data_IF_364004155417
#
_entry.id   IF_364004155417
#
_cell.length_a   1.000
_cell.length_b   1.000
_cell.length_c   1.000
_cell.angle_alpha   90.00
_cell.angle_beta   90.00
_cell.angle_gamma   90.00
#
_symmetry.space_group_name_H-M   'P 1'
#
loop_
_entity.id
_entity.type
_entity.pdbx_description
1 polymer ?
#
# COMPACT_ATOMS: atom_id res chain seq x y z
N UNK A 1 -1.92 -1.80 -4.23
CA UNK A 1 -3.32 -2.25 -4.23
C UNK A 1 -4.16 -1.84 -5.27
N UNK A 2 -3.92 -2.35 -6.06
CA UNK A 2 -5.10 -2.08 -7.66
C UNK A 2 -6.50 -2.38 -7.65
N UNK A 3 -6.36 -3.44 -6.81
CA UNK A 3 -8.06 -4.50 -6.49
C UNK A 3 -8.69 -3.24 -5.52
N UNK A 4 -8.16 -3.29 -4.41
CA UNK A 4 -8.99 -1.99 -3.87
C UNK A 4 -9.36 -0.90 -4.21
N UNK A 5 -8.17 0.10 -4.93
CA UNK A 5 -8.25 1.23 -5.92
C UNK A 5 -9.76 1.21 -6.31
N UNK A 6 -9.74 -0.01 -7.00
CA UNK A 6 -10.46 0.03 -8.20
C UNK A 6 -12.46 -0.46 -7.71
N UNK A 7 -11.98 -1.19 -6.64
CA UNK A 7 -13.30 -2.13 -5.41
C UNK A 7 -14.12 -0.26 -4.89
N UNK A 8 -12.90 0.45 -4.74
CA UNK A 8 -13.73 1.64 -3.88
C UNK A 8 -14.05 2.71 -4.48
N UNK A 9 -13.61 2.67 -5.97
CA UNK A 9 -14.38 3.76 -7.19
C UNK A 9 -15.47 2.61 -7.76
N UNK A 10 -15.61 1.71 -7.60
CA UNK A 10 -16.58 1.44 -8.72
C UNK A 10 -17.64 1.77 -8.12
N UNK A 11 -18.70 2.66 -9.35
CA UNK A 11 -20.19 2.54 -8.53
C UNK A 11 -20.86 1.54 -8.53
N UNK A 12 -21.53 1.64 -8.15
CA UNK A 12 -23.03 0.04 -8.00
C UNK A 12 -22.66 -0.88 -7.20
N UNK A 13 -23.10 -2.37 -7.44
CA UNK A 13 -22.76 -3.52 -6.85
C UNK A 13 -20.99 -3.74 -7.08
N UNK A 14 -20.38 -4.67 -6.21
CA UNK A 14 -18.86 -4.21 -5.70
C UNK A 14 -18.94 -6.14 -5.99
N UNK A 15 -18.44 -6.84 -6.72
CA UNK A 15 -19.12 -7.94 -7.00
C UNK A 15 -17.13 -8.73 -7.34
N UNK A 16 -16.93 -9.49 -6.28
CA UNK A 16 -15.29 -10.43 -6.27
C UNK A 16 -15.65 -11.50 -6.60
N UNK A 17 -15.26 -12.20 -7.75
CA UNK A 17 -14.97 -14.01 -7.95
C UNK A 17 -14.34 -14.51 -7.32
N UNK A 18 -14.12 -15.16 -6.58
CA UNK A 18 -13.19 -15.98 -5.17
C UNK A 18 -13.20 -17.28 -5.88
N UNK A 19 -12.08 -18.39 -5.80
CA UNK A 19 -12.15 -19.38 -6.10
C UNK A 19 -12.11 -20.47 -4.77
N UNK A 20 -12.83 -21.52 -4.82
CA UNK A 20 -12.73 -21.84 -3.32
C UNK A 20 -13.41 -22.98 -3.17
N UNK A 21 -12.29 -23.77 -2.82
CA UNK A 21 -12.28 -25.19 -2.86
C UNK A 21 -13.02 -25.72 -4.18
N UNK A 22 -12.07 -25.21 -5.40
CA UNK A 22 -12.31 -25.55 -7.10
C UNK A 22 -13.49 -25.18 -7.60
N UNK A 23 -14.06 -24.19 -6.98
CA UNK A 23 -15.83 -23.52 -7.20
C UNK A 23 -15.67 -22.53 -7.29
N UNK A 24 -16.42 -20.96 -8.01
CA UNK A 24 -15.75 -19.74 -8.14
C UNK A 24 -17.28 -19.58 -7.44
N UNK A 25 -16.92 -18.56 -6.13
CA UNK A 25 -18.13 -17.97 -5.45
C UNK A 25 -17.74 -16.62 -5.54
N UNK A 26 -19.52 -15.69 -6.11
CA UNK A 26 -19.26 -14.69 -6.00
C UNK A 26 -19.41 -13.82 -4.50
N UNK A 27 -18.90 -12.75 -4.32
CA UNK A 27 -19.09 -12.58 -3.03
C UNK A 27 -19.46 -10.81 -3.36
N UNK A 28 -20.27 -10.21 -3.05
CA UNK A 28 -20.51 -8.69 -3.00
C UNK A 28 -20.14 -7.86 -1.66
N UNK A 29 -19.28 -7.10 -2.29
CA UNK A 29 -18.44 -6.30 -0.87
C UNK A 29 -19.13 -5.04 -0.94
N UNK A 30 -20.02 -4.63 0.11
CA UNK A 30 -20.78 -3.32 0.39
C UNK A 30 -19.55 -2.03 0.60
N UNK A 31 -19.86 -0.73 0.04
CA UNK A 31 -18.42 -0.21 0.22
C UNK A 31 -18.28 0.77 1.99
N UNK A 32 -19.10 0.45 2.51
CA UNK A 32 -18.92 0.46 4.32
C UNK A 32 -18.32 -0.28 5.07
N UNK A 33 -18.37 -1.61 4.51
CA UNK A 33 -17.84 -2.40 5.12
C UNK A 33 -15.97 -2.79 4.75
N UNK A 34 -16.18 -2.39 3.35
CA UNK A 34 -14.44 -2.30 2.57
C UNK A 34 -13.67 -0.76 3.36
N UNK A 35 -14.79 -0.02 3.59
CA UNK A 35 -14.17 1.49 4.12
C UNK A 35 -13.80 0.77 6.23
N UNK A 36 -14.62 0.27 6.52
CA UNK A 36 -14.09 -0.23 8.15
C UNK A 36 -13.02 -0.93 8.03
N UNK A 37 -13.10 -2.17 7.12
CA UNK A 37 -12.19 -2.93 7.20
C UNK A 37 -10.62 -2.21 6.84
N UNK A 38 -10.36 -1.05 6.13
CA UNK A 38 -9.36 -0.40 5.87
C UNK A 38 -9.19 0.50 6.90
N UNK A 39 -9.75 0.70 8.04
CA UNK A 39 -9.94 2.01 8.78
C UNK A 39 -9.24 0.79 10.27
N UNK A 40 -9.59 -0.24 10.16
CA UNK A 40 -9.44 -0.97 11.75
C UNK A 40 -8.12 -1.88 10.78
N UNK A 41 -7.74 -2.65 10.17
CA UNK A 41 -6.25 -3.39 9.67
C UNK A 41 -5.57 -2.35 8.68
N UNK A 42 -5.30 -1.13 8.58
CA UNK A 42 -4.65 -0.66 7.64
C UNK A 42 -4.79 -0.74 5.83
N UNK A 43 -3.94 -0.45 4.83
CA UNK A 43 -4.59 -0.58 3.91
C UNK A 43 -3.76 -1.35 3.02
N UNK A 44 -3.17 -2.37 3.71
CA UNK A 44 -1.81 -3.13 2.70
C UNK A 44 -3.04 -4.52 3.18
N UNK A 45 -3.41 -4.91 4.31
CA UNK A 45 -3.68 -6.17 4.60
C UNK A 45 -5.32 -6.70 4.48
N UNK A 46 -5.95 -5.70 3.41
CA UNK A 46 -6.94 -6.68 2.60
C UNK A 46 -7.29 -7.33 1.74
N UNK A 47 -5.93 -7.32 1.43
CA UNK A 47 -5.39 -8.47 0.11
C UNK A 47 -4.08 -8.44 -0.07
N UNK A 48 -3.20 -9.14 0.61
CA UNK A 48 -1.91 -10.21 1.09
C UNK A 48 -1.90 -11.59 0.12
N UNK A 49 -0.50 -11.27 -0.52
CA UNK A 49 -0.14 -12.90 -1.22
C UNK A 49 -0.22 -13.68 -0.15
N UNK A 50 -0.94 -15.43 0.01
CA UNK A 50 -0.93 -15.62 0.37
C UNK A 50 0.71 -16.61 0.93
N UNK A 51 1.85 -16.47 1.75
CA UNK A 51 2.97 -16.66 1.53
C UNK A 51 3.20 -17.93 3.09
N UNK A 52 2.98 -19.41 1.81
CA UNK A 52 2.99 -20.13 3.10
C UNK A 52 4.43 -20.21 4.61
N UNK A 53 4.63 -21.19 4.78
CA UNK A 53 5.41 -20.91 5.96
C UNK A 53 6.32 -22.27 5.60
N UNK A 54 7.00 -21.95 4.88
CA UNK A 54 8.21 -22.85 4.29
C UNK A 54 9.58 -22.90 5.11
N UNK A 55 10.12 -23.81 5.44
CA UNK A 55 11.61 -24.43 5.87
C UNK A 55 12.45 -23.70 5.17
N UNK A 56 13.73 -23.26 4.84
CA UNK A 56 14.96 -22.90 4.40
C UNK A 56 16.04 -24.11 5.28
N UNK A 57 16.11 -24.02 6.74
CA UNK A 57 16.91 -24.53 7.30
C UNK A 57 17.16 -24.79 8.49
N UNK A 58 16.99 -24.92 9.48
CA UNK A 58 17.33 -24.57 10.94
C UNK A 58 18.33 -23.91 11.17
N UNK A 59 18.29 -23.04 12.05
CA UNK A 59 19.39 -22.22 12.71
C UNK A 59 19.83 -22.90 14.30
N UNK A 60 18.54 -23.13 14.87
CA UNK A 60 19.29 -23.64 16.50
C UNK A 60 18.84 -24.76 16.57
N UNK A 61 19.67 -25.75 17.03
CA UNK A 61 19.12 -27.11 17.58
C UNK A 61 18.26 -27.84 18.13
N UNK A 62 17.76 -26.69 18.70
CA UNK A 62 16.16 -26.84 19.63
C UNK A 62 15.13 -27.32 17.85
N UNK A 63 15.29 -26.92 16.77
CA UNK A 63 14.64 -27.16 15.40
C UNK A 63 15.19 -28.03 14.58
N UNK A 64 16.19 -28.81 15.34
CA UNK A 64 16.82 -29.80 14.16
C UNK A 64 15.97 -30.72 14.03
N UNK A 65 14.91 -31.06 14.05
CA UNK A 65 14.23 -31.86 13.96
C UNK A 65 13.26 -31.72 12.64
N UNK A 66 13.38 -30.10 12.16
CA UNK A 66 12.88 -29.48 11.21
C UNK A 66 13.35 -29.68 9.84
N UNK A 67 13.13 -29.59 8.23
CA UNK A 67 13.90 -29.90 7.33
C UNK A 67 13.20 -28.55 6.48
N UNK A 68 14.36 -28.98 5.18
CA UNK A 68 14.23 -28.11 4.21
C UNK A 68 13.34 -28.72 3.43
N UNK A 69 12.46 -27.87 3.24
CA UNK A 69 10.78 -27.84 2.21
C UNK A 69 9.87 -28.29 3.08
N UNK A 70 9.82 -28.40 4.64
CA UNK A 70 8.76 -28.41 5.51
C UNK A 70 7.99 -27.36 5.27
N UNK A 71 6.76 -27.17 5.25
CA UNK A 71 5.97 -26.29 5.12
C UNK A 71 4.73 -26.77 6.62
N UNK A 72 4.64 -25.30 7.50
CA UNK A 72 3.79 -25.59 8.86
C UNK A 72 2.72 -25.25 8.44
N UNK A 73 1.19 -26.24 8.51
CA UNK A 73 0.47 -25.87 8.23
C UNK A 73 -0.70 -25.33 9.45
N UNK A 74 0.22 -25.44 10.65
CA UNK A 74 -0.89 -25.25 11.60
C UNK A 74 0.41 -25.51 13.19
N UNK A 75 0.14 -24.44 14.19
CA UNK A 75 1.08 -24.11 15.09
C UNK A 75 -0.26 -24.17 16.19
N UNK A 76 0.03 -25.30 17.17
CA UNK A 76 -1.00 -26.01 18.14
C UNK A 76 -2.41 -26.15 17.73
N UNK A 77 -3.50 -24.99 17.99
CA UNK A 77 -4.78 -25.01 17.51
C UNK A 77 -4.82 -24.17 16.30
N UNK A 78 -3.95 -23.27 15.98
CA UNK A 78 -3.76 -22.48 14.79
C UNK A 78 -3.60 -22.79 13.97
N UNK A 79 -4.49 -22.94 13.06
CA UNK A 79 -4.41 -23.21 11.15
C UNK A 79 -4.82 -22.40 10.26
N UNK A 80 -4.21 -22.96 9.17
CA UNK A 80 -4.45 -21.91 7.74
C UNK A 80 -4.27 -20.75 8.03
N UNK A 81 -3.29 -20.34 8.90
CA UNK A 81 -2.61 -18.99 8.56
C UNK A 81 -1.43 -18.70 8.17
N UNK A 82 -1.36 -17.51 7.37
CA UNK A 82 -0.37 -17.38 6.37
C UNK A 82 1.23 -16.97 7.68
N UNK A 83 2.47 -16.83 6.98
CA UNK A 83 3.53 -16.86 7.63
C UNK A 83 3.61 -15.65 8.72
N UNK A 84 2.23 -14.62 8.07
CA UNK A 84 2.74 -13.49 9.24
C UNK A 84 1.93 -14.02 10.57
N UNK A 85 0.85 -14.38 10.13
CA UNK A 85 -0.04 -15.09 10.91
C UNK A 85 0.30 -15.90 12.21
N UNK A 86 1.49 -17.00 11.74
CA UNK A 86 2.04 -17.70 12.27
C UNK A 86 3.08 -16.90 12.84
N UNK A 87 4.07 -15.86 12.84
CA UNK A 87 5.04 -15.20 13.36
C UNK A 87 4.08 -14.45 14.47
N UNK A 88 2.76 -13.79 14.56
CA UNK A 88 2.02 -13.13 15.50
C UNK A 88 1.36 -14.05 16.64
N UNK A 89 1.27 -15.14 16.66
CA UNK A 89 0.82 -16.43 16.95
C UNK A 89 2.20 -16.93 17.92
N UNK A 90 3.10 -17.19 17.74
CA UNK A 90 4.64 -17.34 17.99
C UNK A 90 4.89 -16.13 19.54
N UNK A 91 4.90 -14.96 18.68
CA UNK A 91 4.75 -13.78 20.01
C UNK A 91 3.95 -14.10 21.04
N UNK A 92 2.79 -14.93 20.69
CA UNK A 92 2.09 -14.99 22.04
C UNK A 92 2.24 -16.33 22.91
N UNK A 93 3.00 -16.38 22.49
CA UNK A 93 4.14 -18.26 23.30
C UNK A 93 5.82 -18.14 22.96
N UNK A 94 6.24 -16.69 23.27
CA UNK A 94 6.99 -16.99 23.42
C UNK A 94 7.62 -17.59 24.83
N UNK A 95 8.94 -17.66 25.02
CA UNK A 95 9.39 -18.69 25.64
C UNK A 95 8.60 -19.63 26.03
N UNK A 96 7.79 -20.59 25.47
CA UNK A 96 6.97 -21.75 25.62
C UNK A 96 7.59 -22.90 24.49
N UNK A 97 6.93 -24.06 24.47
CA UNK A 97 6.73 -24.69 23.58
C UNK A 97 5.40 -24.72 22.53
N UNK A 98 5.95 -25.32 21.73
CA UNK A 98 4.32 -25.63 20.67
C UNK A 98 4.92 -26.83 19.81
N UNK A 99 3.42 -27.16 19.47
CA UNK A 99 2.95 -28.18 19.02
C UNK A 99 3.21 -27.63 17.02
N UNK A 100 4.11 -28.07 16.13
CA UNK A 100 4.21 -27.68 14.80
C UNK A 100 3.40 -29.25 14.06
N UNK A 101 2.37 -28.77 13.28
CA UNK A 101 1.95 -29.86 12.33
C UNK A 101 2.82 -29.49 11.15
N UNK A 102 3.48 -30.23 10.35
CA UNK A 102 4.73 -30.04 9.41
C UNK A 102 4.03 -31.03 8.01
N UNK A 103 4.00 -30.31 7.28
CA UNK A 103 3.24 -31.02 6.06
C UNK A 103 5.00 -31.43 5.52
N UNK A 104 5.78 -32.82 5.02
CA UNK A 104 6.45 -33.29 4.44
C UNK A 104 6.58 -34.13 3.44
N UNK A 105 7.52 -33.58 2.10
CA UNK A 105 7.72 -35.03 1.03
C UNK A 105 5.70 -35.47 0.51
N UNK A 106 5.28 -34.66 0.18
CA UNK A 106 4.47 -34.65 -0.83
C UNK A 106 2.93 -34.46 0.47
N UNK A 107 2.11 -35.19 1.21
CA UNK A 107 1.24 -34.91 2.04
C UNK A 107 1.07 -35.25 3.59
N UNK A 108 2.44 -35.91 3.60
CA UNK A 108 2.93 -36.30 5.15
C UNK A 108 2.26 -35.53 5.84
N UNK A 109 1.22 -35.45 7.01
CA UNK A 109 1.86 -34.78 8.34
C UNK A 109 2.20 -35.13 9.66
N UNK A 110 3.21 -34.52 9.81
CA UNK A 110 4.08 -34.75 11.28
C UNK A 110 3.60 -33.58 12.44
N UNK A 111 3.56 -34.03 13.39
CA UNK A 111 3.55 -33.56 14.52
C UNK A 111 5.23 -33.48 15.21
N UNK A 112 5.92 -31.98 15.69
CA UNK A 112 7.16 -31.85 16.49
C UNK A 112 6.54 -30.65 17.09
N UNK A 113 7.34 -31.23 18.60
CA UNK A 113 7.25 -30.16 19.45
C UNK A 113 8.10 -29.16 19.65
N UNK A 114 8.53 -28.34 19.40
CA UNK A 114 9.44 -27.49 19.23
C UNK A 114 9.37 -25.84 20.38
N UNK A 115 10.42 -25.81 21.01
CA UNK A 115 10.56 -24.59 21.94
C UNK A 115 10.87 -23.49 21.22
N UNK A 116 9.44 -22.26 21.42
CA UNK A 116 9.66 -20.94 21.00
C UNK A 116 10.91 -19.90 22.11
N UNK A 117 11.73 -19.13 21.70
CA UNK A 117 12.24 -18.23 22.01
C UNK A 117 11.41 -17.09 23.03
N UNK A 118 12.74 -16.86 23.69
CA UNK A 118 12.05 -15.46 24.46
C UNK A 118 11.38 -14.14 23.34
N UNK A 119 12.45 -14.30 21.98
CA UNK A 119 11.48 -13.16 21.31
C UNK A 119 10.24 -14.21 19.93
N UNK A 120 9.94 -14.68 20.31
CA UNK A 120 8.43 -15.51 19.56
C UNK A 120 9.03 -16.19 18.12
N UNK A 121 10.31 -16.81 18.55
CA UNK A 121 11.04 -17.42 17.22
C UNK A 121 11.15 -18.89 17.37
N UNK A 122 10.58 -19.63 16.31
CA UNK A 122 10.73 -21.07 16.12
C UNK A 122 12.81 -21.44 15.91
N UNK A 123 13.59 -20.37 15.71
CA UNK A 123 15.01 -20.82 14.94
C UNK A 123 15.34 -21.23 13.90
N UNK A 124 14.03 -21.11 12.94
CA UNK A 124 14.74 -21.52 10.94
C UNK A 124 14.49 -20.22 10.40
N UNK A 125 14.72 -20.57 9.52
CA UNK A 125 15.10 -19.21 8.49
C UNK A 125 13.40 -19.78 7.50
N UNK A 126 12.81 -19.05 7.00
CA UNK A 126 11.50 -19.39 6.15
C UNK A 126 12.40 -18.82 4.93
N UNK A 127 12.07 -19.83 3.94
CA UNK A 127 12.15 -19.62 2.16
C UNK A 127 10.69 -19.30 2.19
N UNK A 128 11.17 -18.06 1.05
CA UNK A 128 10.29 -17.02 0.47
C UNK A 128 10.17 -18.48 -0.91
N UNK A 129 8.36 -18.63 -1.34
CA UNK A 129 8.31 -19.31 -2.54
C UNK A 129 8.40 -18.64 -3.66
N UNK A 130 8.65 -17.57 -3.84
CA UNK A 130 8.24 -16.66 -4.61
C UNK A 130 9.69 -16.23 -5.07
N UNK A 131 9.57 -16.56 -6.52
CA UNK A 131 11.38 -15.82 -7.09
C UNK A 131 11.01 -14.30 -7.26
N UNK A 132 11.56 -13.48 -7.12
CA UNK A 132 11.89 -12.17 -7.57
C UNK A 132 12.74 -12.11 -8.76
N UNK A 133 11.51 -11.53 -10.07
CA UNK A 133 12.49 -11.42 -10.60
C UNK A 133 12.97 -9.93 -10.71
N UNK A 134 14.09 -9.84 -10.96
CA UNK A 134 14.85 -8.28 -11.10
C UNK A 134 14.63 -8.11 -12.58
N UNK A 135 14.24 -6.61 -13.04
CA UNK A 135 14.16 -6.33 -14.51
C UNK A 135 15.12 -5.76 -14.66
N UNK A 136 16.64 -5.70 -15.18
CA UNK A 136 17.43 -5.14 -15.68
C UNK A 136 17.27 -4.33 -16.90
N UNK A 137 17.52 -2.93 -17.13
CA UNK A 137 17.71 -2.00 -17.99
C UNK A 137 18.53 -1.64 -18.53
N UNK A 138 19.06 -1.56 -19.67
CA UNK A 138 20.48 -0.95 -20.62
C UNK A 138 19.40 0.32 -20.45
N UNK A 139 20.30 1.82 -20.35
CA UNK A 139 20.36 3.24 -20.13
C UNK A 139 19.27 3.13 -21.40
N UNK A 140 19.75 3.18 -22.33
CA UNK A 140 18.45 3.27 -23.30
C UNK A 140 16.92 2.65 -22.99
N UNK A 141 16.99 1.00 -22.61
CA UNK A 141 15.99 0.60 -22.34
C UNK A 141 15.48 1.65 -21.20
N UNK A 142 16.08 2.07 -20.31
CA UNK A 142 15.51 2.45 -18.67
C UNK A 142 14.56 4.10 -19.25
N UNK A 143 14.45 4.42 -20.43
CA UNK A 143 14.06 6.09 -21.02
C UNK A 143 12.29 5.30 -21.00
N UNK A 144 12.20 4.67 -22.11
CA UNK A 144 11.11 3.93 -22.26
C UNK A 144 9.82 3.04 -21.13
N UNK A 145 11.03 2.70 -20.62
CA UNK A 145 10.37 1.86 -19.28
C UNK A 145 10.07 3.20 -18.19
N UNK A 146 11.04 3.97 -17.86
CA UNK A 146 10.74 5.13 -17.15
C UNK A 146 9.29 5.96 -17.63
N UNK A 147 8.83 6.55 -18.72
CA UNK A 147 8.02 6.98 -19.30
C UNK A 147 6.37 5.83 -18.76
N UNK A 148 6.96 4.64 -18.95
CA UNK A 148 5.55 4.00 -19.47
C UNK A 148 5.24 4.08 -17.07
N UNK A 149 6.27 3.76 -16.44
CA UNK A 149 6.21 3.56 -14.82
C UNK A 149 5.64 5.23 -14.41
N UNK A 150 6.19 5.96 -15.19
CA UNK A 150 5.67 7.33 -14.70
C UNK A 150 3.77 7.13 -15.48
N UNK A 151 3.56 7.16 -16.50
CA UNK A 151 2.52 6.84 -17.27
C UNK A 151 1.41 6.26 -16.00
N UNK A 152 1.51 4.87 -15.50
CA UNK A 152 0.99 4.04 -14.43
C UNK A 152 0.73 4.86 -12.64
N UNK A 153 1.55 6.01 -13.00
CA UNK A 153 2.34 6.83 -11.18
C UNK A 153 0.99 7.87 -11.64
N UNK A 154 0.98 8.44 -13.02
CA UNK A 154 -0.16 10.00 -13.15
C UNK A 154 -1.30 9.07 -12.64
N UNK A 155 -1.55 7.91 -13.44
CA UNK A 155 -3.31 7.48 -13.67
C UNK A 155 -3.72 6.88 -12.17
N UNK A 156 -2.62 6.25 -11.59
CA UNK A 156 -3.11 5.57 -10.10
C UNK A 156 -3.64 6.70 -9.49
N UNK A 157 -2.40 7.74 -9.68
CA UNK A 157 -2.69 9.34 -8.80
C UNK A 157 -3.77 9.57 -8.70
N UNK A 158 -4.14 10.06 -9.97
CA UNK A 158 -5.47 10.06 -10.69
C UNK A 158 -6.76 10.09 -10.06
N UNK A 159 -6.80 8.78 -10.40
CA UNK A 159 -8.01 7.37 -9.30
C UNK A 159 -7.84 8.02 -7.86
N UNK A 160 -6.76 8.07 -7.31
CA UNK A 160 -6.69 8.71 -5.79
C UNK A 160 -7.10 9.87 -5.34
N UNK A 161 -7.02 11.24 -6.39
CA UNK A 161 -7.78 12.07 -6.06
C UNK A 161 -9.12 12.06 -6.48
N UNK A 162 -9.64 11.66 -7.30
CA UNK A 162 -11.00 11.32 -7.55
C UNK A 162 -11.34 11.03 -5.96
N UNK A 163 -10.97 10.04 -5.31
CA UNK A 163 -11.73 9.33 -4.14
C UNK A 163 -11.11 10.30 -3.29
N UNK A 164 -10.38 11.11 -2.91
CA UNK A 164 -10.61 12.60 -1.97
C UNK A 164 -11.48 13.05 -2.43
N UNK A 165 -11.80 13.37 -3.67
CA UNK A 165 -13.06 14.41 -3.82
C UNK A 165 -14.56 13.45 -3.45
N UNK A 166 -14.55 12.42 -3.42
CA UNK A 166 -15.38 11.42 -2.98
C UNK A 166 -15.59 11.19 -1.49
N UNK A 167 -16.85 12.38 -0.75
CA UNK A 167 -16.98 12.11 0.56
C UNK A 167 -16.97 10.50 0.90
N UNK A 168 -17.85 9.39 0.26
CA UNK A 168 -18.20 8.43 0.76
C UNK A 168 -16.93 7.51 0.90
N UNK A 169 -15.79 7.92 0.67
CA UNK A 169 -14.47 6.70 0.48
C UNK A 169 -13.96 7.66 1.95
N UNK A 170 -14.06 8.70 2.51
CA UNK A 170 -13.62 9.16 3.26
C UNK A 170 -11.69 9.19 3.31
N UNK A 171 -11.12 9.19 1.89
CA UNK A 171 -9.78 9.33 1.82
C UNK A 171 -9.16 10.47 1.98
N UNK A 172 -10.29 11.74 2.63
CA UNK A 172 -9.71 13.00 2.65
C UNK A 172 -9.32 12.99 4.07
N UNK A 173 -9.93 11.76 5.16
CA UNK A 173 -9.04 11.25 6.06
C UNK A 173 -7.54 10.88 6.21
N UNK A 174 -7.14 10.71 5.44
CA UNK A 174 -5.66 9.98 4.99
C UNK A 174 -4.87 10.98 4.11
N UNK A 175 -5.27 12.14 3.76
CA UNK A 175 -4.80 13.17 3.61
C UNK A 175 -3.03 13.32 4.38
N UNK A 176 -1.90 13.40 4.01
CA UNK A 176 -0.86 13.29 5.03
C UNK A 176 -0.19 15.02 4.74
N UNK A 177 0.35 15.21 5.75
CA UNK A 177 1.27 16.47 4.83
C UNK A 177 2.77 16.20 5.30
N UNK A 178 3.52 17.54 5.66
CA UNK A 178 4.75 17.19 5.70
C UNK A 178 5.81 15.64 7.03
N UNK A 179 4.95 15.64 7.83
CA UNK A 179 5.16 14.44 8.28
C UNK A 179 5.41 13.21 7.36
N UNK A 180 3.77 13.05 6.94
CA UNK A 180 3.93 11.74 6.20
C UNK A 180 4.58 11.88 4.52
N UNK A 181 4.95 13.06 4.11
CA UNK A 181 5.62 13.34 3.05
C UNK A 181 7.13 12.66 3.57
N UNK A 182 7.68 13.25 4.87
CA UNK A 182 8.97 12.73 5.36
C UNK A 182 9.12 11.09 5.13
N UNK A 183 7.83 10.50 6.19
CA UNK A 183 8.14 9.35 6.55
C UNK A 183 7.59 8.04 5.09
N UNK A 184 7.75 8.76 4.02
CA UNK A 184 8.61 7.99 2.63
C UNK A 184 9.44 7.52 2.48
N UNK A 185 10.36 8.19 3.09
CA UNK A 185 11.92 7.74 2.76
C UNK A 185 12.09 6.59 4.45
N UNK A 186 12.92 5.91 4.17
CA UNK A 186 13.33 5.04 4.65
C UNK A 186 14.50 5.45 5.32
N UNK A 187 14.25 5.27 6.99
CA UNK A 187 15.26 5.47 7.75
C UNK A 187 16.69 5.11 7.82
N UNK A 188 16.89 4.12 6.73
CA UNK A 188 18.27 3.60 6.20
C UNK A 188 18.58 4.07 4.66
N UNK A 189 19.11 4.74 4.45
CA UNK A 189 19.85 5.31 3.25
C UNK A 189 20.08 4.31 2.44
N UNK A 190 19.39 4.57 1.31
CA UNK A 190 19.03 3.95 -0.49
C UNK A 190 19.05 4.83 -1.43
N UNK A 191 20.52 4.53 -2.14
CA UNK A 191 20.19 5.05 -3.17
C UNK A 191 19.08 5.32 -4.30
N UNK A 192 18.55 3.68 -4.36
CA UNK A 192 17.26 3.09 -5.50
C UNK A 192 16.50 4.09 -5.05
N UNK A 193 16.16 3.85 -3.57
CA UNK A 193 14.55 3.98 -3.12
C UNK A 193 14.74 6.15 -3.20
N UNK A 194 15.76 6.37 -3.00
CA UNK A 194 15.73 7.78 -2.88
C UNK A 194 15.52 7.92 -4.11
N UNK A 195 16.07 8.05 -5.23
CA UNK A 195 15.75 8.14 -6.38
C UNK A 195 14.17 8.40 -7.06
N UNK A 196 13.70 6.74 -6.35
CA UNK A 196 12.60 6.41 -6.63
C UNK A 196 11.44 7.08 -6.01
N UNK A 197 11.42 7.75 -4.69
CA UNK A 197 10.78 8.60 -4.02
C UNK A 197 11.00 10.12 -4.65
N UNK A 198 11.93 10.39 -4.89
CA UNK A 198 12.15 11.92 -5.40
C UNK A 198 11.33 11.87 -6.94
N UNK A 199 11.46 11.03 -7.62
CA UNK A 199 10.70 10.92 -8.95
C UNK A 199 9.17 10.59 -8.82
N UNK A 200 8.72 9.91 -7.90
CA UNK A 200 7.24 9.92 -7.39
C UNK A 200 7.03 11.44 -6.95
N UNK A 201 7.60 11.79 -6.44
CA UNK A 201 7.45 13.46 -5.51
C UNK A 201 7.04 14.16 -6.72
N UNK A 202 8.01 14.29 -7.72
CA UNK A 202 8.32 15.35 -8.51
C UNK A 202 7.23 14.99 -9.82
N UNK A 203 6.50 13.70 -9.82
CA UNK A 203 5.07 13.28 -10.22
C UNK A 203 4.07 14.12 -9.84
N UNK A 204 3.80 13.50 -8.81
CA UNK A 204 2.86 14.25 -7.68
C UNK A 204 2.95 15.63 -7.96
N UNK A 205 4.11 16.51 -7.93
CA UNK A 205 4.17 17.82 -7.74
C UNK A 205 3.35 18.19 -9.06
N UNK A 206 3.78 17.54 -10.09
CA UNK A 206 3.54 18.04 -11.41
C UNK A 206 2.03 17.63 -12.14
N UNK A 207 1.51 16.55 -11.30
CA UNK A 207 0.24 16.59 -11.93
C UNK A 207 -0.77 17.21 -10.80
N UNK A 208 -0.51 17.59 -9.73
CA UNK A 208 -1.07 19.19 -8.55
C UNK A 208 -1.00 20.31 -9.43
N UNK A 209 0.03 20.55 -10.32
CA UNK A 209 0.14 21.82 -10.53
C UNK A 209 -0.64 22.20 -12.32
N UNK A 210 -1.40 20.90 -12.75
CA UNK A 210 -1.78 20.89 -13.81
C UNK A 210 -3.21 20.88 -13.37
N UNK A 211 -3.63 20.86 -12.00
CA UNK A 211 -4.89 21.19 -11.40
C UNK A 211 -6.10 22.13 -11.93
N UNK A 212 -6.74 22.57 -12.10
CA UNK A 212 -7.46 23.78 -12.50
C UNK A 212 -7.58 24.20 -11.01
N UNK A 213 -6.87 24.83 -10.36
CA UNK A 213 -6.86 25.37 -8.88
C UNK A 213 -5.97 26.99 -9.50
N UNK A 214 -7.02 28.20 -8.94
CA UNK A 214 -6.33 29.25 -9.22
C UNK A 214 -4.95 29.66 -8.04
N UNK A 215 -4.04 29.95 -8.83
CA UNK A 215 -2.63 30.07 -8.04
C UNK A 215 -1.87 28.89 -8.01
N UNK A 216 -2.07 27.70 -8.96
CA UNK A 216 -1.53 27.20 -9.50
C UNK A 216 -1.21 26.95 -11.31
N UNK A 217 -0.52 26.09 -11.23
CA UNK A 217 0.12 26.61 -13.05
C UNK A 217 -1.00 26.19 -13.68
N UNK A 218 -1.96 25.27 -13.41
CA UNK A 218 -3.16 24.94 -14.09
C UNK A 218 -4.39 25.83 -13.83
N UNK A 219 -4.22 26.66 -12.93
CA UNK A 219 -5.25 27.64 -12.73
C UNK A 219 -5.22 28.74 -14.70
N UNK A 220 -3.57 29.24 -14.11
CA UNK A 220 -3.07 30.26 -14.98
C UNK A 220 -3.57 29.50 -16.79
N UNK A 221 -3.42 28.42 -17.11
CA UNK A 221 -3.45 27.77 -18.00
C UNK A 221 -4.58 27.67 -18.74
N UNK A 222 -5.64 27.26 -17.61
CA UNK A 222 -7.02 27.98 -17.74
C UNK A 222 -7.46 29.23 -18.60
N UNK A 223 -6.71 30.50 -17.78
CA UNK A 223 -7.35 32.08 -18.54
C UNK A 223 -6.65 32.18 -19.46
N UNK A 224 -5.59 31.71 -19.68
CA UNK A 224 -4.76 31.50 -20.89
C UNK A 224 -5.32 30.79 -22.25
N UNK A 225 -6.35 30.00 -21.68
CA UNK A 225 -6.78 28.79 -22.60
C UNK A 225 -7.84 29.91 -23.05
N UNK A 226 -8.59 29.83 -22.13
CA UNK A 226 -9.61 31.06 -22.43
C UNK A 226 -9.58 32.47 -23.00
N UNK A 227 -8.49 32.94 -22.59
CA UNK A 227 -7.80 34.32 -24.04
C UNK A 227 -7.78 33.84 -25.12
N UNK A 228 -7.60 32.70 -25.28
CA UNK A 228 -6.94 32.13 -26.62
C UNK A 228 -8.12 31.17 -27.46
N UNK A 229 -9.11 31.39 -26.75
CA UNK A 229 -10.72 30.63 -27.47
C UNK A 229 -11.07 32.25 -27.74
N UNK A 230 -11.71 32.93 -26.80
CA UNK A 230 -12.75 34.09 -27.06
C UNK A 230 -11.54 35.24 -27.18
N UNK A 231 -10.40 35.44 -27.54
CA UNK A 231 -9.99 36.69 -28.09
C UNK A 231 -9.74 37.77 -27.09
N UNK A 232 -10.38 37.25 -25.81
CA UNK A 232 -10.22 38.57 -24.96
C UNK A 232 -9.91 38.09 -23.76
N UNK A 233 -9.10 39.29 -23.26
CA UNK A 233 -8.33 39.29 -21.98
C UNK A 233 -8.75 39.45 -20.81
N UNK A 234 -8.83 38.30 -19.61
CA UNK A 234 -9.16 38.63 -18.44
C UNK A 234 -8.97 39.43 -18.00
N UNK A 235 -9.46 40.30 -17.20
CA UNK A 235 -9.67 41.41 -16.66
C UNK A 235 -8.29 40.90 -15.48
N UNK A 236 -7.33 42.66 -14.94
CA UNK A 236 -6.56 41.86 -13.44
C UNK A 236 -7.52 41.26 -12.13
N UNK A 237 -8.49 42.46 -12.03
CA UNK A 237 -9.40 42.15 -11.04
C UNK A 237 -9.89 40.53 -10.80
N UNK A 238 -10.26 40.00 -11.73
CA UNK A 238 -10.71 38.44 -11.70
C UNK A 238 -9.61 37.45 -11.68
N UNK A 239 -8.54 37.93 -12.35
CA UNK A 239 -7.01 37.37 -12.28
C UNK A 239 -6.61 37.02 -10.90
N UNK A 240 -6.41 38.58 -10.03
CA UNK A 240 -6.39 38.78 -8.18
C UNK A 240 -7.25 37.85 -7.77
N UNK A 241 -8.78 38.18 -8.18
CA UNK A 241 -9.50 37.62 -6.60
C UNK A 241 -9.61 36.09 -7.35
N UNK A 242 -9.35 35.40 -8.45
CA UNK A 242 -9.19 33.81 -8.24
C UNK A 242 -7.80 33.33 -7.87
N UNK A 243 -6.78 34.62 -7.56
CA UNK A 243 -5.12 33.84 -7.05
C UNK A 243 -5.77 33.75 -5.82
N UNK A 244 -6.41 35.15 -4.96
CA UNK A 244 -6.71 34.97 -3.60
C UNK A 244 -7.48 33.90 -3.19
N UNK A 245 -8.84 33.35 -4.51
CA UNK A 245 -9.48 31.72 -3.63
C UNK A 245 -8.75 30.67 -3.92
N UNK A 246 -7.37 30.74 -4.86
CA UNK A 246 -6.59 29.45 -4.59
C UNK A 246 -5.43 29.06 -3.67
N UNK A 247 -5.43 30.54 -3.06
CA UNK A 247 -4.31 30.78 -2.18
C UNK A 247 -4.88 30.36 -1.01
N UNK A 248 -6.28 30.74 -0.57
CA UNK A 248 -6.88 30.54 0.75
C UNK A 248 -7.25 28.73 0.57
N UNK A 249 -7.59 28.35 -0.54
CA UNK A 249 -8.00 26.97 -0.94
C UNK A 249 -6.37 25.76 -0.68
N UNK A 250 -5.34 26.62 -0.79
CA UNK A 250 -3.72 25.88 -0.93
C UNK A 250 -4.00 25.94 0.62
N UNK A 251 -3.92 27.25 1.45
CA UNK A 251 -3.65 27.71 2.99
C UNK A 251 -4.49 26.43 3.93
N UNK A 252 -5.59 26.37 3.49
CA UNK A 252 -6.79 25.35 3.84
C UNK A 252 -6.56 24.05 3.71
N UNK A 253 -6.06 23.44 3.11
CA UNK A 253 -5.19 21.66 2.75
C UNK A 253 -4.39 21.78 3.39
N UNK A 254 -3.56 22.60 3.13
CA UNK A 254 -2.37 22.84 4.13
C UNK A 254 -2.40 22.86 5.44
N UNK A 255 -3.08 23.27 6.43
CA UNK A 255 -3.39 23.32 7.84
C UNK A 255 -4.11 21.85 8.01
N UNK A 256 -5.13 21.43 7.06
CA UNK A 256 -5.58 20.36 7.15
C UNK A 256 -4.67 18.86 7.05
N UNK A 257 -4.17 19.35 5.99
CA UNK A 257 -2.92 17.77 6.07
C UNK A 257 -2.20 17.56 6.86
N UNK A 258 -1.41 18.85 7.97
CA UNK A 258 -0.47 18.91 8.47
C UNK A 258 -1.53 18.72 9.98
N UNK A 259 -2.58 19.27 10.24
CA UNK A 259 -3.30 18.87 11.01
C UNK A 259 -3.36 17.22 11.63
N UNK A 260 -3.68 17.00 10.76
CA UNK A 260 -4.16 15.88 10.21
C UNK A 260 -2.82 14.09 10.63
N UNK A 261 -2.00 14.86 10.15
CA UNK A 261 -0.35 14.30 10.37
C UNK A 261 -0.68 14.45 12.51
N UNK A 262 -0.21 15.60 12.67
CA UNK A 262 0.10 15.61 14.13
C UNK A 262 -1.07 14.67 14.77
N UNK A 263 -3.00 14.71 14.78
CA UNK A 263 -3.22 13.96 14.66
C UNK A 263 -3.16 12.44 15.27
N UNK A 264 -2.48 12.14 13.65
CA UNK A 264 -1.96 10.56 13.49
C UNK A 264 -0.82 10.21 14.08
N UNK A 265 -0.12 10.50 14.34
CA UNK A 265 1.21 10.63 15.07
C UNK A 265 1.62 10.75 16.28
N UNK A 266 0.66 11.98 17.07
CA UNK A 266 0.59 11.85 17.94
C UNK A 266 -0.29 11.56 19.19
N UNK A 267 -1.41 11.57 18.28
CA UNK A 267 -2.89 11.29 19.47
C UNK A 267 -3.52 9.78 18.96
N UNK A 268 -3.43 9.57 18.02
CA UNK A 268 -4.05 8.02 17.38
C UNK A 268 -3.25 6.94 17.40
#
# INVERSE_FOLDING_TARGET
>A
NKILNSLLITEGERKVVVERGGKHVELTLPLDELIEMRQAKGYEDLFTLRVPFLIDSAVYESAAALRRGDEIVAIDDARGLEYSGYQQYLKTRAGGEVTLTVKREGDMLLQIAVPVSDEGKLGVIARNPYTLRTQEYTFWQSIPAGIEKAGKVISSYWEQLKMIVQPKTKMYEELGGFIAIGSIFPGDWNWEDFWLKTAFLSIILAVMNILPIPGLDGGHAIFTFWEMVTGRKVSDKVLEGAQYVGLVIILFLLLYANGNDIYRFFIK
#
